data_IF_748791234209
#
_entry.id   IF_748791234209
#
_cell.length_a   1.000
_cell.length_b   1.000
_cell.length_c   1.000
_cell.angle_alpha   90.00
_cell.angle_beta   90.00
_cell.angle_gamma   90.00
#
_symmetry.space_group_name_H-M   'P 1'
#
loop_
_entity.id
_entity.type
_entity.pdbx_description
1 polymer ?
#
# COMPACT_ATOMS: atom_id res chain seq x y z
N UNK A 1 -16.48 47.11 -60.20
CA UNK A 1 -16.53 46.48 -59.03
C UNK A 1 -17.50 45.00 -59.36
N UNK A 2 -16.92 43.91 -59.14
CA UNK A 2 -17.44 42.64 -60.05
C UNK A 2 -17.35 42.10 -58.06
N UNK A 3 -18.25 41.69 -57.59
CA UNK A 3 -18.61 40.42 -56.22
C UNK A 3 -18.72 39.34 -57.48
N UNK A 4 -17.50 38.10 -57.00
CA UNK A 4 -17.49 37.19 -57.76
C UNK A 4 -18.70 36.19 -56.15
N UNK A 5 -19.90 35.84 -57.12
CA UNK A 5 -20.49 34.84 -56.44
C UNK A 5 -19.80 33.37 -56.41
N UNK A 6 -20.11 33.57 -55.26
CA UNK A 6 -19.14 31.96 -54.65
C UNK A 6 -19.53 30.86 -55.40
N UNK A 7 -19.25 29.40 -55.65
CA UNK A 7 -19.94 28.64 -56.75
C UNK A 7 -20.85 27.91 -55.33
N UNK A 8 -22.03 27.75 -55.26
CA UNK A 8 -23.25 27.12 -54.35
C UNK A 8 -22.64 25.52 -54.31
N UNK A 9 -22.76 25.00 -52.79
CA UNK A 9 -21.89 24.00 -52.34
C UNK A 9 -23.49 22.86 -53.32
N UNK A 10 -23.22 22.03 -53.78
CA UNK A 10 -23.93 20.89 -54.00
C UNK A 10 -24.38 19.92 -53.36
N UNK A 11 -25.51 19.29 -53.33
CA UNK A 11 -26.30 19.10 -51.92
C UNK A 11 -25.54 17.29 -51.63
N UNK A 12 -24.68 16.48 -52.58
CA UNK A 12 -23.83 15.64 -52.23
C UNK A 12 -22.57 16.08 -51.63
N UNK A 13 -22.07 17.27 -51.39
CA UNK A 13 -21.02 17.79 -51.45
C UNK A 13 -21.11 18.56 -49.73
N UNK A 14 -22.78 18.42 -49.61
CA UNK A 14 -23.34 18.66 -48.17
C UNK A 14 -23.95 17.93 -47.27
N UNK A 15 -23.86 16.69 -48.15
CA UNK A 15 -24.00 15.58 -47.34
C UNK A 15 -22.80 14.95 -47.25
N UNK A 16 -21.74 14.50 -47.87
CA UNK A 16 -20.69 14.26 -47.54
C UNK A 16 -19.84 14.93 -46.38
N UNK A 17 -19.72 16.25 -46.77
CA UNK A 17 -19.01 17.02 -45.42
C UNK A 17 -19.83 16.79 -43.81
N UNK A 18 -20.93 16.78 -44.10
CA UNK A 18 -22.00 16.27 -43.20
C UNK A 18 -21.65 14.58 -43.01
N UNK A 19 -21.37 14.07 -42.99
CA UNK A 19 -21.22 12.20 -42.79
C UNK A 19 -19.47 12.58 -42.30
N UNK A 20 -18.71 13.16 -42.85
CA UNK A 20 -17.53 13.34 -42.50
C UNK A 20 -17.62 14.13 -41.09
N UNK A 21 -18.15 15.39 -40.96
CA UNK A 21 -18.07 15.98 -40.05
C UNK A 21 -18.78 15.11 -39.01
N UNK A 22 -19.90 13.69 -38.92
CA UNK A 22 -20.34 13.18 -38.06
C UNK A 22 -19.15 11.94 -37.44
N UNK A 23 -18.39 11.39 -38.27
CA UNK A 23 -16.97 10.72 -38.49
C UNK A 23 -16.58 11.57 -37.12
N UNK A 24 -16.22 12.36 -37.23
CA UNK A 24 -14.48 13.22 -36.93
C UNK A 24 -15.18 13.54 -35.44
N UNK A 25 -16.88 13.63 -34.99
CA UNK A 25 -16.79 14.12 -33.67
C UNK A 25 -17.38 12.95 -33.31
N UNK A 26 -17.47 11.58 -33.86
CA UNK A 26 -17.98 10.38 -32.65
C UNK A 26 -15.97 9.80 -32.71
N UNK A 27 -15.11 10.25 -33.94
CA UNK A 27 -13.94 10.01 -33.17
C UNK A 27 -13.31 10.35 -32.17
N UNK A 28 -13.58 11.73 -32.26
CA UNK A 28 -13.27 12.64 -31.19
C UNK A 28 -13.63 12.82 -29.78
N UNK A 29 -14.88 12.10 -29.89
CA UNK A 29 -15.66 11.66 -28.48
C UNK A 29 -15.17 10.41 -27.56
N UNK A 30 -14.63 9.48 -28.99
CA UNK A 30 -14.07 8.32 -28.09
C UNK A 30 -12.45 8.68 -28.05
N UNK A 31 -12.25 9.62 -28.41
CA UNK A 31 -10.75 9.69 -28.23
C UNK A 31 -10.51 10.54 -26.11
N UNK A 32 -11.79 11.38 -26.26
CA UNK A 32 -12.05 11.68 -25.12
C UNK A 32 -12.59 11.26 -24.03
N UNK A 33 -12.73 9.89 -24.43
CA UNK A 33 -13.55 8.81 -23.14
C UNK A 33 -11.96 7.93 -23.06
N UNK A 34 -11.47 7.58 -23.45
CA UNK A 34 -10.33 7.00 -23.58
C UNK A 34 -9.36 7.62 -22.60
N UNK A 35 -8.84 9.36 -22.95
CA UNK A 35 -8.19 9.82 -22.07
C UNK A 35 -8.35 9.65 -20.99
N UNK A 36 -9.72 10.33 -20.59
CA UNK A 36 -9.82 10.12 -19.53
C UNK A 36 -10.10 9.30 -18.69
N UNK A 37 -10.33 8.08 -18.99
CA UNK A 37 -9.87 7.14 -18.44
C UNK A 37 -8.48 6.33 -17.88
N UNK A 38 -8.09 6.62 -19.13
CA UNK A 38 -6.08 6.85 -18.67
C UNK A 38 -5.68 7.20 -17.52
N UNK A 39 -6.46 8.91 -18.06
CA UNK A 39 -6.08 9.76 -17.14
C UNK A 39 -6.36 9.15 -15.35
N UNK A 40 -7.42 8.98 -15.49
CA UNK A 40 -8.01 8.42 -14.03
C UNK A 40 -7.51 6.52 -13.32
N UNK A 41 -7.25 6.26 -14.42
CA UNK A 41 -5.97 5.29 -13.69
C UNK A 41 -4.72 5.41 -13.68
N UNK A 42 -4.04 6.22 -14.55
CA UNK A 42 -3.00 6.93 -14.00
C UNK A 42 -2.94 7.27 -12.25
N UNK A 43 -3.50 8.42 -12.60
CA UNK A 43 -3.95 9.05 -11.14
C UNK A 43 -3.83 8.33 -9.84
N UNK A 44 -4.68 7.13 -10.03
CA UNK A 44 -4.75 5.89 -9.02
C UNK A 44 -3.41 5.14 -8.72
N UNK A 45 -2.83 5.24 -9.76
CA UNK A 45 -1.46 4.11 -10.33
C UNK A 45 -0.25 4.82 -9.36
N UNK A 46 -0.51 6.35 -10.16
CA UNK A 46 0.43 7.45 -8.66
C UNK A 46 0.23 7.53 -7.23
N UNK A 47 -1.23 7.25 -6.93
CA UNK A 47 -1.48 7.13 -5.65
C UNK A 47 -1.33 6.04 -4.39
N UNK A 48 -1.39 5.19 -5.49
CA UNK A 48 -1.03 3.86 -4.90
C UNK A 48 0.62 4.02 -4.78
N UNK A 49 1.21 3.99 -5.38
CA UNK A 49 2.66 4.08 -5.86
C UNK A 49 3.43 5.28 -4.63
N UNK A 50 2.59 6.25 -4.51
CA UNK A 50 2.90 6.78 -3.27
C UNK A 50 2.65 6.42 -1.75
N UNK A 51 2.00 5.89 -1.75
CA UNK A 51 1.02 5.29 -0.59
C UNK A 51 2.18 4.26 0.07
N UNK A 52 2.02 3.43 -1.48
CA UNK A 52 3.58 2.20 -1.19
C UNK A 52 4.75 2.32 -0.67
N UNK A 53 5.38 3.59 -1.38
CA UNK A 53 6.63 4.44 -1.26
C UNK A 53 6.71 4.73 0.29
N UNK A 54 5.76 5.27 0.91
CA UNK A 54 5.31 5.97 2.41
C UNK A 54 5.60 4.52 3.45
N UNK A 55 5.05 3.44 2.78
CA UNK A 55 4.74 2.50 3.85
C UNK A 55 5.76 1.87 3.70
N UNK A 56 6.90 1.55 2.81
CA UNK A 56 7.92 0.83 2.61
C UNK A 56 9.12 1.73 3.55
N UNK A 57 9.31 2.67 3.75
CA UNK A 57 9.93 3.82 4.31
C UNK A 57 9.81 3.22 5.60
N UNK A 58 8.22 3.75 5.92
CA UNK A 58 7.99 3.29 7.84
C UNK A 58 8.51 1.99 8.38
N UNK A 59 8.77 0.60 6.96
CA UNK A 59 8.91 -0.37 7.40
C UNK A 59 9.95 -0.25 7.56
N UNK A 60 11.11 -0.12 6.44
CA UNK A 60 12.48 0.48 6.82
C UNK A 60 12.78 0.82 7.95
N UNK A 61 12.28 2.13 8.41
CA UNK A 61 12.47 2.56 10.15
C UNK A 61 12.87 1.60 10.74
N UNK A 62 11.18 0.90 10.90
CA UNK A 62 10.60 0.22 12.04
C UNK A 62 11.83 -0.94 12.41
N UNK A 63 12.20 -1.69 10.65
CA UNK A 63 13.35 -2.83 10.58
C UNK A 63 14.54 -2.14 11.54
N UNK A 64 15.11 -0.76 11.30
CA UNK A 64 16.08 -0.01 11.48
C UNK A 64 16.33 0.04 13.10
N UNK A 65 15.26 0.44 13.48
CA UNK A 65 14.77 0.12 14.92
C UNK A 65 14.36 -1.19 15.88
N UNK A 66 14.67 -2.21 15.06
CA UNK A 66 14.60 -3.49 15.81
C UNK A 66 15.35 -3.84 16.70
N UNK A 67 14.33 -4.50 17.86
CA UNK A 67 14.97 -5.18 19.45
C UNK A 67 15.38 -6.54 19.32
N UNK A 68 16.64 -7.22 19.13
CA UNK A 68 16.62 -8.90 19.24
C UNK A 68 16.27 -8.92 20.70
N UNK A 69 15.30 -10.27 21.08
CA UNK A 69 14.98 -10.13 22.55
C UNK A 69 16.04 -11.07 22.85
N UNK A 70 17.37 -11.15 24.01
CA UNK A 70 17.85 -12.39 24.45
C UNK A 70 16.93 -13.08 24.97
N UNK A 71 17.27 -14.88 24.43
CA UNK A 71 16.46 -15.71 24.88
C UNK A 71 15.30 -16.25 24.66
N UNK A 72 15.14 -16.95 23.97
CA UNK A 72 14.08 -18.21 23.65
C UNK A 72 14.65 -18.98 22.53
N UNK A 73 15.64 -20.12 23.02
CA UNK A 73 15.72 -21.12 21.73
C UNK A 73 14.75 -22.10 21.86
N UNK A 74 13.57 -21.98 20.39
CA UNK A 74 13.13 -22.80 19.72
C UNK A 74 13.73 -24.00 19.04
N UNK A 75 14.83 -23.86 19.00
CA UNK A 75 16.06 -24.90 18.88
C UNK A 75 16.58 -25.93 19.11
N UNK A 76 15.78 -27.04 19.00
CA UNK A 76 16.52 -27.92 20.20
C UNK A 76 17.46 -28.11 20.61
N UNK A 77 19.21 -27.51 19.96
CA UNK A 77 19.85 -28.06 19.63
C UNK A 77 21.05 -27.01 20.53
N UNK A 78 21.46 -27.31 21.64
CA UNK A 78 22.72 -26.36 22.36
C UNK A 78 23.34 -26.25 21.53
N UNK A 79 24.08 -24.58 21.40
CA UNK A 79 25.52 -24.61 20.59
C UNK A 79 26.48 -24.72 21.11
N UNK A 80 27.58 -25.19 20.46
CA UNK A 80 28.73 -25.76 21.07
C UNK A 80 29.16 -24.49 21.64
N UNK A 81 31.02 -25.67 22.68
CA UNK A 81 31.04 -24.16 24.02
C UNK A 81 32.00 -23.67 22.71
N UNK A 82 31.74 -21.59 23.35
CA UNK A 82 32.55 -21.54 22.67
C UNK A 82 31.67 -20.31 21.79
N UNK A 83 30.88 -20.46 21.34
CA UNK A 83 30.32 -19.80 20.41
C UNK A 83 29.08 -18.54 21.14
N UNK A 84 29.76 -17.42 21.10
CA UNK A 84 29.23 -16.09 21.83
C UNK A 84 27.92 -16.26 21.37
N UNK A 85 26.21 -16.38 22.24
CA UNK A 85 24.93 -16.54 21.89
C UNK A 85 24.58 -15.21 20.99
N UNK A 86 25.06 -15.04 19.73
CA UNK A 86 24.37 -14.07 19.03
C UNK A 86 22.75 -13.29 19.16
N UNK A 87 22.65 -12.44 19.39
CA UNK A 87 21.10 -12.03 19.70
C UNK A 87 20.33 -12.42 18.68
N UNK A 88 19.86 -13.92 18.84
CA UNK A 88 18.48 -14.37 17.18
C UNK A 88 17.57 -12.84 17.91
N UNK A 89 17.51 -12.24 16.41
CA UNK A 89 16.10 -11.66 16.09
C UNK A 89 15.24 -12.11 16.02
N UNK A 90 14.12 -12.53 17.05
CA UNK A 90 12.88 -12.54 17.10
C UNK A 90 11.66 -12.10 16.12
N UNK A 91 11.50 -12.59 14.85
CA UNK A 91 10.35 -12.37 14.22
C UNK A 91 9.45 -13.74 14.06
N UNK A 92 8.45 -12.85 13.91
CA UNK A 92 7.56 -13.67 14.47
C UNK A 92 6.61 -13.51 12.67
N UNK A 93 6.85 -14.80 11.98
CA UNK A 93 6.27 -14.54 10.50
C UNK A 93 5.11 -16.19 10.31
N UNK A 94 4.41 -15.29 10.17
CA UNK A 94 3.06 -16.21 9.49
C UNK A 94 2.66 -16.36 8.47
N UNK A 95 3.36 -17.29 7.54
CA UNK A 95 2.65 -17.12 6.52
C UNK A 95 1.46 -17.58 6.38
N UNK A 96 0.74 -17.07 5.03
CA UNK A 96 -0.65 -17.45 5.17
C UNK A 96 -0.95 -18.88 3.84
N UNK A 97 -1.46 -19.90 4.28
CA UNK A 97 -2.08 -20.65 3.41
C UNK A 97 -2.74 -20.46 2.47
N UNK A 98 -3.39 -19.33 2.19
CA UNK A 98 -4.75 -19.08 1.44
C UNK A 98 -3.89 -17.95 -0.09
N UNK A 99 -4.33 -18.43 -0.87
CA UNK A 99 -4.35 -17.51 -2.14
C UNK A 99 -4.42 -15.59 -1.71
N UNK A 100 -5.38 -15.69 -1.00
CA UNK A 100 -5.85 -14.59 -0.31
C UNK A 100 -5.24 -13.85 1.09
N UNK A 101 -4.57 -15.09 1.49
CA UNK A 101 -3.82 -15.42 3.21
C UNK A 101 -2.97 -13.98 3.21
N UNK A 102 -3.17 -12.86 3.63
CA UNK A 102 -1.96 -11.86 3.94
C UNK A 102 -0.50 -13.05 4.69
N UNK A 103 0.52 -12.44 3.94
CA UNK A 103 1.65 -12.83 4.95
C UNK A 103 1.62 -11.50 6.31
N UNK A 104 1.72 -12.46 7.16
CA UNK A 104 2.30 -11.12 8.60
C UNK A 104 3.64 -11.40 9.19
N UNK A 105 3.75 -9.92 9.65
CA UNK A 105 5.19 -10.10 9.98
C UNK A 105 5.06 -9.30 11.15
N UNK A 106 5.64 -9.75 12.15
CA UNK A 106 5.36 -9.07 13.87
C UNK A 106 7.01 -9.33 14.31
N UNK A 107 7.70 -8.21 14.90
CA UNK A 107 8.64 -8.26 15.77
C UNK A 107 8.76 -6.61 16.81
N UNK A 108 9.27 -6.74 17.71
CA UNK A 108 9.87 -5.59 18.51
C UNK A 108 10.44 -4.71 17.99
N UNK A 109 10.67 -3.31 18.70
CA UNK A 109 11.48 -2.41 18.06
C UNK A 109 11.46 -1.22 19.04
N UNK A 110 12.31 -0.53 19.41
CA UNK A 110 12.61 0.31 20.49
C UNK A 110 11.12 2.01 20.08
N UNK A 111 11.29 2.37 21.10
CA UNK A 111 10.27 3.52 21.23
C UNK A 111 11.22 4.17 20.85
N UNK A 112 11.15 5.25 19.43
CA UNK A 112 11.55 6.56 19.23
C UNK A 112 10.80 7.86 20.01
N UNK A 113 11.47 8.61 20.63
CA UNK A 113 11.14 10.26 21.25
C UNK A 113 9.81 10.01 22.28
N UNK A 114 10.02 9.08 23.51
CA UNK A 114 9.14 8.75 24.57
C UNK A 114 9.76 9.70 25.51
N UNK A 115 9.62 10.57 26.12
CA UNK A 115 10.05 10.71 27.32
C UNK A 115 9.91 10.21 28.32
N UNK A 116 11.28 9.27 28.77
CA UNK A 116 10.96 7.95 30.05
C UNK A 116 10.23 8.72 31.02
N UNK A 117 9.23 8.62 30.98
CA UNK A 117 8.07 8.35 32.42
C UNK A 117 8.74 7.68 33.32
N UNK A 118 8.90 7.94 34.73
CA UNK A 118 9.67 6.75 35.27
C UNK A 118 8.88 6.17 36.66
N UNK A 119 7.50 6.06 35.93
CA UNK A 119 6.70 5.43 36.52
C UNK A 119 6.55 4.19 36.09
N UNK A 120 6.82 3.91 34.81
CA UNK A 120 6.90 1.92 34.26
C UNK A 120 8.07 1.91 34.50
N UNK A 121 8.97 1.31 34.97
CA UNK A 121 10.41 0.29 34.82
C UNK A 121 10.21 -0.68 33.84
N UNK A 122 9.06 -0.81 32.75
CA UNK A 122 8.30 -1.78 31.69
C UNK A 122 9.04 -1.26 30.68
N UNK A 123 10.29 -1.68 30.02
CA UNK A 123 10.80 -0.79 29.08
C UNK A 123 10.51 -0.35 27.63
N UNK A 124 11.05 0.63 26.81
CA UNK A 124 10.67 1.18 26.03
C UNK A 124 10.47 0.33 24.38
N UNK A 125 10.24 -0.87 24.48
CA UNK A 125 9.57 -1.82 23.33
C UNK A 125 8.31 -1.75 23.17
N UNK A 126 7.65 -1.80 21.68
CA UNK A 126 7.21 -1.52 21.12
C UNK A 126 6.79 -2.86 20.11
N UNK A 127 5.73 -3.86 20.50
CA UNK A 127 5.28 -4.66 19.39
C UNK A 127 4.94 -3.94 17.85
N UNK A 128 5.32 -4.50 16.73
CA UNK A 128 4.68 -3.74 15.19
C UNK A 128 4.27 -5.03 15.12
N UNK A 129 3.20 -4.94 14.19
CA UNK A 129 2.81 -5.90 13.22
C UNK A 129 2.61 -5.12 11.88
N UNK A 130 2.98 -6.01 10.50
CA UNK A 130 2.46 -5.55 9.79
C UNK A 130 1.64 -6.23 8.79
N UNK A 131 0.79 -6.30 8.10
CA UNK A 131 0.25 -7.24 7.15
C UNK A 131 -0.49 -6.54 5.60
N UNK A 132 -0.66 -7.66 4.89
CA UNK A 132 -1.42 -6.56 3.76
C UNK A 132 -3.13 -7.04 3.63
N UNK A 133 -3.88 -6.23 2.96
CA UNK A 133 -5.28 -6.47 3.44
C UNK A 133 -5.51 -5.91 2.00
N UNK A 134 -6.99 -6.19 1.79
CA UNK A 134 -7.26 -6.21 0.76
C UNK A 134 -8.22 -5.22 1.29
N UNK A 135 -8.32 -3.33 0.61
CA UNK A 135 -9.27 -2.42 0.99
C UNK A 135 -10.25 -1.84 -0.37
N UNK A 136 -11.49 -1.69 -0.16
CA UNK A 136 -11.85 -1.07 -1.11
C UNK A 136 -10.93 0.31 -1.32
N UNK A 137 -10.26 0.36 -2.48
CA UNK A 137 -10.92 1.88 -3.21
C UNK A 137 -11.50 2.78 -3.08
N UNK A 138 -11.68 3.51 -2.41
CA UNK A 138 -12.72 4.68 -2.33
C UNK A 138 -12.68 5.96 -3.76
N UNK A 139 -13.63 5.44 -4.81
CA UNK A 139 -14.02 5.83 -5.88
C UNK A 139 -15.78 6.62 -5.52
N UNK A 140 -15.77 7.99 -6.25
CA UNK A 140 -16.75 8.36 -6.61
C UNK A 140 -17.91 7.38 -7.36
N UNK A 141 -17.16 6.61 -7.92
CA UNK A 141 -18.83 5.73 -8.54
C UNK A 141 -19.10 4.10 -7.95
N UNK A 142 -20.21 4.27 -7.05
CA UNK A 142 -20.96 3.35 -6.88
C UNK A 142 -21.51 2.09 -7.96
N UNK A 143 -21.09 2.27 -9.48
CA UNK A 143 -21.43 1.72 -10.15
C UNK A 143 -20.16 0.42 -10.55
N UNK A 144 -18.56 0.70 -10.61
CA UNK A 144 -17.45 0.12 -10.98
C UNK A 144 -17.40 -1.23 -9.88
N UNK A 145 -17.44 -2.16 -10.37
CA UNK A 145 -16.57 -3.53 -10.02
C UNK A 145 -15.68 -2.94 -8.69
N UNK A 146 -15.72 -3.00 -7.65
CA UNK A 146 -15.07 -2.91 -6.57
C UNK A 146 -13.05 -3.49 -6.78
N UNK A 147 -12.86 -2.14 -7.28
CA UNK A 147 -11.38 -2.05 -6.96
C UNK A 147 -10.69 -2.30 -5.96
N UNK A 148 -10.22 -3.35 -5.61
CA UNK A 148 -9.71 -3.98 -4.41
C UNK A 148 -8.55 -3.92 -4.43
N UNK A 149 -7.40 -2.78 -3.73
CA UNK A 149 -6.10 -2.74 -3.75
C UNK A 149 -5.65 -3.28 -2.28
N UNK A 150 -4.45 -3.64 -2.85
CA UNK A 150 -3.77 -4.58 -1.55
C UNK A 150 -2.97 -3.63 -0.87
N UNK A 151 -3.74 -3.27 0.61
CA UNK A 151 -2.49 -1.98 1.41
C UNK A 151 -1.80 -2.95 2.42
N UNK A 152 -0.84 -2.12 2.67
CA UNK A 152 -0.05 -2.67 3.62
C UNK A 152 -0.32 -2.05 5.01
N UNK A 153 -1.23 -2.81 5.81
CA UNK A 153 -1.34 -2.10 7.40
C UNK A 153 -0.22 -2.59 8.56
N UNK A 154 -0.04 -1.36 9.15
CA UNK A 154 1.05 -1.45 10.11
C UNK A 154 -0.03 -0.69 11.42
N UNK A 155 0.05 -2.12 12.49
CA UNK A 155 -0.21 -2.05 13.42
C UNK A 155 0.85 -2.00 14.75
N UNK A 156 0.83 -1.12 15.61
CA UNK A 156 1.77 -0.87 16.36
C UNK A 156 1.47 -0.65 17.98
N UNK A 157 1.61 -1.29 18.92
CA UNK A 157 1.20 -1.84 20.18
C UNK A 157 1.78 -0.47 21.16
N UNK A 158 0.90 -0.11 21.92
CA UNK A 158 1.65 0.61 23.30
C UNK A 158 2.77 -0.40 24.11
N UNK A 159 3.95 -0.15 24.64
CA UNK A 159 4.30 -0.63 25.65
C UNK A 159 3.94 -1.34 26.30
N UNK A 160 2.93 -1.02 27.18
CA UNK A 160 2.04 -1.80 28.26
C UNK A 160 0.97 -2.85 27.78
N UNK A 161 0.71 -2.36 26.56
CA UNK A 161 -0.29 -3.51 25.89
C UNK A 161 1.29 -4.86 25.34
N UNK A 162 2.43 -4.57 24.80
CA UNK A 162 3.59 -5.01 24.24
C UNK A 162 3.69 -5.87 25.73
N UNK A 163 3.98 -5.20 26.51
CA UNK A 163 4.68 -6.37 27.82
C UNK A 163 3.67 -7.05 28.09
N UNK A 164 2.22 -6.85 28.53
CA UNK A 164 1.41 -7.74 28.77
C UNK A 164 1.52 -9.01 27.83
N UNK A 165 1.57 -8.94 26.32
CA UNK A 165 1.44 -9.95 25.47
C UNK A 165 2.70 -10.87 25.43
N UNK A 166 3.85 -10.06 26.16
CA UNK A 166 5.25 -9.99 26.32
C UNK A 166 5.32 -11.35 27.38
N UNK A 167 4.48 -11.20 28.14
CA UNK A 167 4.34 -11.67 29.72
C UNK A 167 3.31 -13.22 29.54
N UNK A 168 2.62 -12.78 28.79
CA UNK A 168 1.50 -14.08 28.23
C UNK A 168 1.88 -14.95 27.34
N UNK A 169 3.03 -14.71 27.08
CA UNK A 169 3.64 -15.90 25.98
C UNK A 169 4.67 -16.39 26.63
N UNK A 170 5.58 -16.04 27.53
CA UNK A 170 6.78 -16.31 28.25
C UNK A 170 6.02 -17.47 29.79
N UNK A 171 4.79 -16.61 30.40
CA UNK A 171 4.01 -17.87 31.23
C UNK A 171 3.48 -18.89 30.83
#
# INVERSE_FOLDING_TARGET
MGVAAAPGMTLVELLVTLAVSSILLLALMQSLTTAADSWTNQSKNFSAQREARTCLRLLADDLAALVALPGTQFTSTPPPPGTSPLPRMRFLFTASADDYGSARLAFLRTAKGRPRDGATARGDLQLVLYGTALTPDGGASSASRQFLSQKLIRRVFTPEATWRRVRAHLE
#
